data_IF_923728966999
#
_entry.id   IF_923728966999
#
_cell.length_a   1.000
_cell.length_b   1.000
_cell.length_c   1.000
_cell.angle_alpha   90.00
_cell.angle_beta   90.00
_cell.angle_gamma   90.00
#
_symmetry.space_group_name_H-M   'P 1'
#
loop_
_entity.id
_entity.type
_entity.pdbx_description
1 polymer ?
#
# COMPACT_ATOMS: atom_id res chain seq x y z
N UNK A 1 -21.15 -29.20 -37.44
CA UNK A 1 -20.31 -28.84 -37.79
C UNK A 1 -18.52 -29.02 -36.93
N UNK A 2 -17.93 -29.82 -38.10
CA UNK A 2 -16.81 -30.63 -37.87
C UNK A 2 -15.56 -28.69 -37.56
N UNK A 3 -15.32 -28.22 -37.01
CA UNK A 3 -14.34 -27.44 -36.75
C UNK A 3 -12.92 -27.73 -37.12
N UNK A 4 -12.14 -27.18 -38.67
CA UNK A 4 -10.93 -27.76 -38.76
C UNK A 4 -9.66 -27.60 -37.99
N UNK A 5 -8.57 -28.22 -37.77
CA UNK A 5 -7.54 -28.27 -36.72
C UNK A 5 -6.60 -27.01 -36.41
N UNK A 6 -7.00 -25.83 -37.64
CA UNK A 6 -6.56 -24.37 -37.43
C UNK A 6 -7.69 -23.57 -36.64
N UNK A 7 -8.96 -23.75 -37.16
CA UNK A 7 -9.79 -23.05 -35.98
C UNK A 7 -9.87 -23.52 -34.84
N UNK A 8 -9.95 -24.44 -34.44
CA UNK A 8 -10.10 -24.94 -33.25
C UNK A 8 -8.56 -24.29 -32.27
N UNK A 9 -7.52 -24.12 -33.18
CA UNK A 9 -6.10 -24.04 -32.27
C UNK A 9 -6.35 -21.98 -31.98
N UNK A 10 -6.91 -21.37 -33.30
CA UNK A 10 -7.77 -20.06 -33.46
C UNK A 10 -8.41 -19.92 -32.09
N UNK A 11 -9.36 -20.56 -31.65
CA UNK A 11 -10.72 -20.77 -30.70
C UNK A 11 -9.82 -20.81 -29.21
N UNK A 12 -8.99 -21.72 -29.05
CA UNK A 12 -7.95 -21.76 -28.17
C UNK A 12 -7.16 -20.76 -27.41
N UNK A 13 -6.77 -20.12 -28.58
CA UNK A 13 -5.99 -18.95 -28.08
C UNK A 13 -7.07 -17.81 -27.74
N UNK A 14 -7.73 -17.55 -28.53
CA UNK A 14 -9.06 -16.57 -28.26
C UNK A 14 -8.90 -16.45 -26.68
N UNK A 15 -10.24 -17.93 -26.25
CA UNK A 15 -10.56 -18.20 -24.79
C UNK A 15 -9.33 -17.96 -23.97
N UNK A 16 -8.21 -18.70 -24.29
CA UNK A 16 -6.96 -18.17 -23.06
C UNK A 16 -6.73 -17.10 -22.89
N UNK A 17 -6.65 -16.01 -24.25
CA UNK A 17 -6.62 -14.22 -23.64
C UNK A 17 -7.77 -14.10 -23.40
N UNK A 18 -9.36 -14.55 -23.38
CA UNK A 18 -9.92 -13.75 -22.33
C UNK A 18 -10.39 -14.60 -20.93
N UNK A 19 -9.74 -15.57 -20.88
CA UNK A 19 -9.61 -15.97 -19.58
C UNK A 19 -8.76 -14.77 -18.74
N UNK A 20 -7.33 -14.77 -19.12
CA UNK A 20 -6.48 -13.70 -18.62
C UNK A 20 -6.76 -12.99 -18.51
N UNK A 21 -7.63 -12.36 -19.62
CA UNK A 21 -8.02 -10.85 -19.39
C UNK A 21 -9.00 -10.81 -18.15
N UNK A 22 -9.76 -11.61 -17.88
CA UNK A 22 -10.73 -11.88 -16.74
C UNK A 22 -10.22 -12.25 -15.27
N UNK A 23 -8.96 -12.99 -15.55
CA UNK A 23 -8.65 -12.98 -13.78
C UNK A 23 -7.62 -11.26 -13.91
N UNK A 24 -6.82 -10.80 -14.99
CA UNK A 24 -6.39 -9.55 -14.34
C UNK A 24 -7.07 -8.28 -13.64
N UNK A 25 -8.85 -8.53 -14.54
CA UNK A 25 -9.60 -7.72 -13.69
C UNK A 25 -9.98 -8.09 -12.42
N UNK A 26 -10.57 -9.04 -12.25
CA UNK A 26 -10.38 -9.60 -10.91
C UNK A 26 -9.30 -9.41 -9.68
N UNK A 27 -7.94 -9.57 -10.18
CA UNK A 27 -6.89 -9.26 -9.45
C UNK A 27 -7.05 -7.75 -9.33
N UNK A 28 -7.08 -7.00 -10.21
CA UNK A 28 -7.18 -5.50 -9.92
C UNK A 28 -8.25 -4.92 -8.95
N UNK A 29 -9.27 -5.65 -9.51
CA UNK A 29 -10.46 -5.29 -8.38
C UNK A 29 -10.43 -5.65 -6.89
N UNK A 30 -9.68 -6.71 -6.81
CA UNK A 30 -9.31 -7.04 -5.11
C UNK A 30 -8.48 -6.14 -4.77
N UNK A 31 -7.18 -6.33 -5.79
CA UNK A 31 -5.96 -4.75 -5.43
C UNK A 31 -6.48 -3.48 -4.91
N UNK A 32 -7.39 -2.94 -5.63
CA UNK A 32 -8.33 -1.88 -5.39
C UNK A 32 -8.79 -1.89 -3.84
N UNK A 33 -9.48 -2.99 -3.56
CA UNK A 33 -9.93 -3.41 -1.99
C UNK A 33 -9.40 -3.35 -0.89
N UNK A 34 -8.28 -3.62 -1.20
CA UNK A 34 -7.46 -4.13 -0.39
C UNK A 34 -6.79 -2.21 -0.40
N UNK A 35 -6.09 -2.03 1.00
CA UNK A 35 -5.81 -0.67 1.09
C UNK A 35 -4.31 -0.43 1.21
N UNK A 36 -3.97 -1.56 2.19
CA UNK A 36 -2.44 -1.72 2.57
C UNK A 36 -2.02 -2.95 2.43
N UNK A 37 -0.95 -3.24 2.05
CA UNK A 37 -0.09 -4.15 1.64
C UNK A 37 1.33 -4.08 1.96
N UNK A 38 2.42 -5.63 2.76
CA UNK A 38 3.29 -5.46 2.71
C UNK A 38 4.48 -5.89 1.19
N UNK A 39 5.42 -4.90 1.62
CA UNK A 39 6.31 -4.81 0.96
C UNK A 39 7.89 -4.96 1.29
N UNK A 40 8.31 -5.98 0.64
CA UNK A 40 9.89 -5.97 0.69
C UNK A 40 10.85 -5.07 -0.31
N UNK A 41 11.50 -4.42 0.38
CA UNK A 41 12.32 -3.31 -0.09
C UNK A 41 13.59 -4.44 -1.10
N UNK A 42 13.60 -4.24 -2.41
CA UNK A 42 14.80 -5.19 -3.25
C UNK A 42 15.47 -4.24 -3.80
N UNK A 43 15.43 -2.94 -4.14
CA UNK A 43 16.07 -2.08 -4.85
C UNK A 43 16.09 -0.60 -4.58
N UNK A 44 16.46 0.31 -4.96
CA UNK A 44 16.92 1.65 -4.30
C UNK A 44 17.73 2.44 -5.70
N UNK A 45 16.98 3.65 -5.98
CA UNK A 45 16.96 4.10 -7.04
C UNK A 45 17.33 5.51 -6.67
N UNK A 46 17.70 6.32 -7.83
CA UNK A 46 17.90 7.97 -7.35
C UNK A 46 16.30 8.56 -6.82
N UNK A 47 14.97 7.95 -7.42
CA UNK A 47 13.75 8.03 -7.45
C UNK A 47 12.81 7.58 -6.69
N UNK A 48 13.35 6.20 -6.12
CA UNK A 48 12.41 5.61 -5.47
C UNK A 48 12.71 4.22 -4.86
N UNK A 49 11.94 3.23 -4.30
CA UNK A 49 12.39 2.01 -3.79
C UNK A 49 11.58 0.85 -5.01
N UNK A 50 12.13 0.44 -5.64
CA UNK A 50 11.34 -1.20 -5.90
C UNK A 50 11.18 -2.14 -4.60
N UNK A 51 10.20 -3.05 -4.90
CA UNK A 51 9.47 -3.48 -3.54
C UNK A 51 9.01 -4.87 -4.41
N UNK A 52 9.22 -5.98 -3.19
CA UNK A 52 8.31 -7.55 -3.92
C UNK A 52 7.03 -7.57 -3.05
N UNK A 53 6.06 -7.58 -3.33
CA UNK A 53 4.64 -7.73 -2.80
C UNK A 53 4.24 -8.98 -2.89
N UNK A 54 2.81 -9.81 -2.62
CA UNK A 54 2.13 -10.90 -2.80
C UNK A 54 1.53 -10.74 -4.19
N UNK A 55 1.62 -9.54 -4.65
CA UNK A 55 0.84 -9.30 -6.29
C UNK A 55 2.29 -8.64 -7.06
N UNK A 56 3.29 -9.06 -7.11
CA UNK A 56 4.51 -9.03 -7.87
C UNK A 56 5.33 -7.66 -7.86
N UNK A 57 6.08 -6.98 -8.37
CA UNK A 57 7.31 -6.22 -8.36
C UNK A 57 5.93 -4.85 -8.23
N UNK A 58 6.32 -3.47 -6.99
CA UNK A 58 5.61 -2.67 -7.09
C UNK A 58 7.03 -1.32 -6.83
N UNK A 59 6.64 -0.14 -7.04
CA UNK A 59 7.28 0.63 -6.93
C UNK A 59 6.83 1.65 -6.15
N UNK A 60 7.32 2.59 -5.19
CA UNK A 60 7.48 3.77 -4.32
C UNK A 60 8.67 5.00 -4.45
N UNK A 61 7.99 5.91 -5.34
CA UNK A 61 8.60 6.85 -5.65
C UNK A 61 9.01 7.92 -3.87
N UNK A 62 9.81 8.50 -3.80
CA UNK A 62 10.52 8.89 -3.01
C UNK A 62 9.49 10.23 -2.66
N UNK A 63 8.86 11.43 -3.58
CA UNK A 63 8.02 11.66 -3.49
C UNK A 63 6.56 11.57 -2.33
N UNK A 64 6.17 10.37 -2.29
CA UNK A 64 5.35 9.41 -2.03
C UNK A 64 5.82 9.16 -0.58
N UNK A 65 7.02 8.85 -0.23
CA UNK A 65 7.38 8.25 1.64
C UNK A 65 7.85 9.48 2.03
N UNK A 66 7.86 9.00 3.28
CA UNK A 66 7.93 10.10 4.65
C UNK A 66 9.64 10.85 4.41
N UNK A 67 9.74 11.48 4.46
CA UNK A 67 11.15 13.03 4.05
C UNK A 67 11.97 12.60 5.85
N UNK A 68 11.25 12.14 6.86
CA UNK A 68 12.32 11.92 7.68
C UNK A 68 12.47 10.74 7.70
N UNK A 69 11.48 9.37 7.23
CA UNK A 69 12.12 8.29 7.16
C UNK A 69 13.22 7.68 6.03
N UNK A 70 13.25 8.97 4.61
CA UNK A 70 14.22 9.11 3.89
C UNK A 70 15.92 9.33 5.05
N UNK A 71 15.90 10.43 5.21
CA UNK A 71 16.37 11.24 6.04
C UNK A 71 17.49 10.21 6.59
N UNK A 72 16.83 9.19 7.82
CA UNK A 72 17.31 8.49 9.14
C UNK A 72 18.03 7.30 8.02
N UNK A 73 17.80 6.46 6.77
CA UNK A 73 18.43 5.51 6.37
C UNK A 73 17.49 4.80 6.95
N UNK A 74 16.23 4.64 6.68
CA UNK A 74 14.96 4.11 7.30
C UNK A 74 14.93 2.72 6.42
N UNK A 75 14.67 3.75 5.07
CA UNK A 75 14.50 2.68 3.99
C UNK A 75 16.06 1.16 3.65
N UNK A 76 15.69 0.06 4.53
CA UNK A 76 17.29 -0.78 4.09
C UNK A 76 16.56 -1.55 3.12
N UNK A 77 17.74 -2.48 2.43
CA UNK A 77 17.35 -3.41 1.50
C UNK A 77 16.93 -4.93 2.39
N UNK A 78 16.05 -5.31 1.87
CA UNK A 78 15.67 -6.52 2.20
C UNK A 78 14.21 -6.45 3.69
N UNK A 79 14.32 -5.20 3.77
CA UNK A 79 13.29 -4.35 4.98
C UNK A 79 12.25 -4.98 4.54
N UNK A 80 11.09 -5.40 5.39
CA UNK A 80 9.59 -5.00 4.96
C UNK A 80 9.05 -4.38 6.00
N UNK A 81 8.26 -3.38 4.85
CA UNK A 81 7.26 -2.36 5.57
C UNK A 81 5.74 -2.58 5.19
N UNK A 82 4.79 -1.85 5.88
CA UNK A 82 3.64 -1.74 5.09
C UNK A 82 3.30 0.07 4.09
N UNK A 83 2.62 -1.03 3.45
CA UNK A 83 2.57 0.48 2.48
C UNK A 83 1.04 0.72 2.05
N UNK A 84 0.59 1.81 1.93
CA UNK A 84 -0.45 1.68 1.24
C UNK A 84 0.10 1.97 -0.35
N UNK A 85 -2.05 1.49 -0.96
CA UNK A 85 -1.74 1.23 -2.54
C UNK A 85 -2.76 2.47 -2.72
N UNK A 86 -1.25 3.21 -3.53
CA UNK A 86 -1.93 4.47 -4.14
C UNK A 86 -2.32 4.35 -5.94
N UNK A 87 -1.61 3.75 -6.55
CA UNK A 87 -2.51 3.52 -7.57
C UNK A 87 -1.98 2.29 -8.21
N UNK A 88 -2.89 1.33 -9.08
CA UNK A 88 -2.79 0.63 -9.53
C UNK A 88 -3.51 0.52 -11.02
N UNK A 89 -2.26 -0.33 -12.09
CA UNK A 89 -2.88 -0.45 -13.59
C UNK A 89 -2.50 -1.59 -13.50
N UNK A 90 -2.75 -1.74 -15.19
CA UNK A 90 -2.34 -2.66 -16.15
C UNK A 90 -1.58 -1.87 -17.31
N UNK A 91 -0.01 -2.27 -17.41
CA UNK A 91 0.77 -1.96 -18.72
C UNK A 91 1.52 -2.92 -18.91
N UNK A 92 1.42 -3.28 -20.44
CA UNK A 92 2.09 -4.19 -20.57
C UNK A 92 1.72 -5.76 -20.54
N UNK A 93 0.55 -5.86 -20.27
CA UNK A 93 -0.37 -7.32 -19.72
C UNK A 93 0.66 -7.75 -18.29
N UNK A 94 1.10 -6.50 -17.71
CA UNK A 94 1.75 -7.00 -16.04
C UNK A 94 0.85 -5.82 -15.78
N UNK A 95 0.86 -5.86 -14.02
CA UNK A 95 0.50 -5.49 -13.02
C UNK A 95 1.67 -4.34 -12.85
N UNK A 96 0.82 -2.91 -12.59
CA UNK A 96 2.35 -1.81 -11.99
C UNK A 96 1.08 -1.07 -10.89
N UNK A 97 2.25 -1.50 -9.77
CA UNK A 97 1.72 -1.04 -8.34
C UNK A 97 2.56 0.63 -7.94
N UNK A 98 1.93 1.22 -7.81
CA UNK A 98 2.58 2.20 -7.30
C UNK A 98 2.05 2.34 -5.70
N UNK A 99 3.17 2.58 -4.64
CA UNK A 99 2.80 2.47 -3.34
C UNK A 99 3.63 3.82 -2.43
N UNK A 100 2.82 4.32 -1.64
CA UNK A 100 3.00 5.32 -0.50
C UNK A 100 2.73 4.96 0.66
N UNK A 101 3.21 5.65 1.76
CA UNK A 101 3.71 5.90 3.10
C UNK A 101 3.03 7.47 3.51
N UNK A 102 2.61 7.82 2.73
CA UNK A 102 1.82 9.29 2.91
C UNK A 102 0.29 9.17 3.08
N UNK A 103 -0.09 8.28 2.97
CA UNK A 103 -1.87 8.33 3.30
C UNK A 103 -2.63 8.20 4.46
N UNK A 104 -3.34 9.05 4.43
CA UNK A 104 -4.24 8.66 5.80
C UNK A 104 -4.78 7.22 6.09
N UNK A 105 -5.10 6.88 5.06
CA UNK A 105 -5.24 4.59 5.35
C UNK A 105 -4.04 3.90 6.01
N UNK A 106 -2.89 4.31 5.65
CA UNK A 106 -1.94 3.90 6.42
C UNK A 106 -1.58 4.69 8.21
N UNK A 107 -2.20 5.57 8.02
CA UNK A 107 -1.59 6.40 9.51
C UNK A 107 -3.23 5.40 10.21
N UNK A 108 -4.08 5.75 9.91
CA UNK A 108 -5.43 4.79 10.43
C UNK A 108 -4.80 3.15 10.85
N UNK A 109 -4.81 2.91 9.95
CA UNK A 109 -4.15 1.47 9.80
C UNK A 109 -3.27 1.22 10.87
N UNK A 110 -1.84 1.75 11.21
CA UNK A 110 -0.92 2.05 11.59
C UNK A 110 -1.16 2.49 13.64
N UNK A 111 -2.41 2.91 13.37
CA UNK A 111 -2.55 3.43 14.55
C UNK A 111 -3.89 2.28 15.26
N UNK A 112 -4.63 1.87 14.75
CA UNK A 112 -5.06 0.73 14.87
C UNK A 112 -4.61 -0.69 15.24
N UNK A 113 -3.11 -0.60 15.19
CA UNK A 113 -2.07 -1.45 15.42
C UNK A 113 -1.66 -1.49 17.18
N UNK A 114 -1.38 -0.08 17.10
CA UNK A 114 -0.61 0.45 18.22
C UNK A 114 -1.90 0.84 19.08
N UNK A 115 -2.70 1.10 18.86
CA UNK A 115 -3.77 1.61 20.06
C UNK A 115 -4.85 0.51 20.10
N UNK A 116 -5.04 -0.04 21.49
CA UNK A 116 -6.25 -0.45 22.00
C UNK A 116 -7.71 0.10 21.88
N UNK A 117 -7.52 1.11 21.76
CA UNK A 117 -8.63 2.10 21.34
C UNK A 117 -9.56 1.79 20.35
N UNK A 118 -10.75 1.64 20.14
CA UNK A 118 -11.78 2.28 19.24
C UNK A 118 -11.24 3.27 18.29
N UNK A 119 -11.06 3.58 16.81
CA UNK A 119 -10.67 4.76 16.30
C UNK A 119 -11.52 4.86 15.59
N UNK A 120 -12.60 6.25 15.59
CA UNK A 120 -13.89 6.43 14.90
C UNK A 120 -13.30 7.45 13.95
N UNK A 121 -12.04 8.11 13.46
CA UNK A 121 -11.35 9.00 12.60
C UNK A 121 -9.90 9.50 13.14
N UNK A 122 -9.27 9.59 11.88
CA UNK A 122 -7.95 10.46 12.04
C UNK A 122 -8.18 11.51 10.51
N UNK A 123 -8.11 12.92 11.08
CA UNK A 123 -7.20 14.13 10.36
C UNK A 123 -5.63 14.47 10.38
N UNK A 124 -5.21 13.81 9.13
CA UNK A 124 -3.26 14.34 9.44
C UNK A 124 -3.44 15.76 8.25
N UNK A 125 -2.70 16.16 9.12
CA UNK A 125 -2.04 17.19 7.90
C UNK A 125 -0.38 16.98 7.98
N UNK A 126 0.00 15.92 7.00
CA UNK A 126 1.14 15.29 6.62
C UNK A 126 2.52 16.30 6.93
N UNK A 127 3.43 15.40 7.89
CA UNK A 127 4.25 16.12 8.31
C UNK A 127 4.86 17.25 9.62
N UNK A 128 3.09 17.59 9.94
CA UNK A 128 2.65 18.71 10.75
C UNK A 128 2.37 17.64 11.56
N UNK A 129 0.80 17.23 11.88
CA UNK A 129 0.46 16.75 12.88
C UNK A 129 -0.67 15.84 12.53
N UNK A 130 -0.56 14.98 12.88
CA UNK A 130 -1.91 13.53 13.19
C UNK A 130 -3.10 13.90 14.34
N UNK A 131 -4.51 14.40 14.46
CA UNK A 131 -5.27 14.03 15.46
C UNK A 131 -6.27 13.02 15.36
N UNK A 132 -6.40 11.98 16.11
CA UNK A 132 -6.92 11.41 16.79
C UNK A 132 -8.39 10.88 17.41
N UNK A 133 -9.35 10.96 16.90
CA UNK A 133 -10.53 10.38 17.22
C UNK A 133 -11.21 9.22 17.71
N UNK A 134 -11.12 8.83 19.14
CA UNK A 134 -11.02 7.70 19.81
C UNK A 134 -12.24 7.86 21.12
N UNK A 135 -12.36 6.26 21.56
CA UNK A 135 -13.58 5.81 22.67
C UNK A 135 -12.66 6.17 23.87
N UNK A 136 -11.45 5.86 24.24
CA UNK A 136 -10.62 5.45 25.74
C UNK A 136 -9.64 6.19 25.19
N UNK A 137 -8.94 6.98 26.36
CA UNK A 137 -7.50 7.72 26.46
C UNK A 137 -6.33 6.78 26.17
N UNK A 138 -5.81 7.12 25.24
CA UNK A 138 -4.54 6.10 24.99
C UNK A 138 -3.67 6.00 26.06
N UNK A 139 -2.53 5.16 25.86
CA UNK A 139 -1.65 5.43 27.28
C UNK A 139 -0.42 5.94 26.36
N UNK A 140 0.27 6.41 28.08
CA UNK A 140 1.33 7.43 27.23
C UNK A 140 2.83 6.63 26.09
N UNK A 141 2.70 5.22 26.70
CA UNK A 141 3.94 4.78 25.62
C UNK A 141 3.16 4.65 24.01
N UNK A 142 2.21 4.55 24.26
CA UNK A 142 1.40 4.22 22.73
C UNK A 142 1.47 5.72 21.99
N UNK A 143 1.33 6.80 22.64
CA UNK A 143 1.27 7.81 22.03
C UNK A 143 2.75 8.54 21.89
N UNK A 144 3.93 7.62 22.79
CA UNK A 144 5.06 7.92 22.03
C UNK A 144 5.47 7.15 21.22
N UNK A 145 5.32 6.60 21.37
CA UNK A 145 5.37 5.04 20.03
C UNK A 145 4.94 6.00 18.74
N UNK A 146 3.50 6.29 17.93
CA UNK A 146 2.78 6.73 17.52
C UNK A 146 3.90 8.10 17.21
N UNK A 147 4.46 9.13 18.12
CA UNK A 147 5.08 10.27 17.93
C UNK A 147 6.23 10.13 17.10
N UNK A 148 7.02 9.16 17.62
CA UNK A 148 8.49 8.28 16.92
C UNK A 148 8.24 7.85 15.86
N UNK A 149 7.10 7.14 15.46
CA UNK A 149 6.67 6.24 14.09
C UNK A 149 5.90 7.58 12.98
N UNK A 150 5.46 8.52 13.48
CA UNK A 150 5.07 9.57 12.43
C UNK A 150 6.07 10.89 12.44
N UNK A 151 6.61 10.79 13.59
CA UNK A 151 7.72 12.43 13.36
C UNK A 151 6.41 13.31 13.52
N UNK A 152 5.43 13.53 14.10
CA UNK A 152 4.54 14.55 13.57
C UNK A 152 3.59 14.76 14.76
N UNK A 153 3.18 16.18 15.44
CA UNK A 153 2.98 16.59 16.20
C UNK A 153 0.87 15.18 16.41
N UNK A 154 1.04 14.26 17.45
CA UNK A 154 0.14 13.29 18.09
C UNK A 154 -1.05 13.92 18.52
N UNK A 155 -2.50 14.43 18.69
CA UNK A 155 -3.19 14.91 19.45
C UNK A 155 -4.49 13.87 18.93
N UNK A 156 -4.73 14.12 20.33
CA UNK A 156 -6.17 12.74 20.38
C UNK A 156 -7.56 13.75 20.72
N UNK A 157 -8.88 13.37 20.67
CA UNK A 157 -9.27 13.37 21.32
C UNK A 157 -10.79 12.69 21.77
N UNK A 158 -10.99 11.87 22.70
CA UNK A 158 -12.13 11.05 23.23
C UNK A 158 -13.47 11.76 23.08
N UNK A 159 -14.09 10.87 22.39
CA UNK A 159 -15.90 11.22 21.99
C UNK A 159 -16.50 9.63 22.66
#
# INVERSE_FOLDING_TARGET
VKLSSKNKNKLRIYLYEEIIALLFKERVRKIKKQKIILGKIIDKSSFGLTLQTEYGKAYAPYKLLLKHEQKAGFYALNQMLEFHIYKVSVKNKGLNLILDRTSKALALHLCRQILNSHIFDIKRAFGVRTKIYLSERPQKEDLQRLKTYFNEKIIYKVI
#
